data_IF_287732892507
#
_entry.id   IF_287732892507
#
_cell.length_a   1.000
_cell.length_b   1.000
_cell.length_c   1.000
_cell.angle_alpha   90.00
_cell.angle_beta   90.00
_cell.angle_gamma   90.00
#
_symmetry.space_group_name_H-M   'P 1'
#
loop_
_entity.id
_entity.type
_entity.pdbx_description
1 polymer ?
#
# COMPACT_ATOMS: atom_id res chain seq x y z
N UNK A 1 -19.11 -5.57 6.71
CA UNK A 1 -17.62 -4.52 6.25
C UNK A 1 -17.30 -5.79 5.23
N UNK A 2 -17.16 -5.25 4.17
CA UNK A 2 -16.07 -5.55 3.34
C UNK A 2 -14.79 -5.67 3.85
N UNK A 3 -14.15 -7.20 3.35
CA UNK A 3 -13.03 -8.13 4.30
C UNK A 3 -11.95 -6.97 3.53
N UNK A 4 -10.76 -6.42 3.45
CA UNK A 4 -9.60 -5.80 3.28
C UNK A 4 -8.87 -7.25 2.09
N UNK A 5 -8.86 -7.00 1.15
CA UNK A 5 -7.90 -7.99 0.50
C UNK A 5 -6.51 -8.16 0.95
N UNK A 6 -5.92 -9.11 0.40
CA UNK A 6 -4.44 -9.37 0.75
C UNK A 6 -3.81 -8.39 0.76
N UNK A 7 -3.50 -7.63 -0.23
CA UNK A 7 -3.06 -6.34 -0.86
C UNK A 7 -3.32 -5.41 -0.15
N UNK A 8 -4.16 -4.92 0.19
CA UNK A 8 -4.82 -3.90 1.10
C UNK A 8 -4.74 -3.67 2.61
N UNK A 9 -4.63 -4.77 2.72
CA UNK A 9 -4.15 -5.29 4.48
C UNK A 9 -2.57 -4.95 4.47
N UNK A 10 -1.82 -5.19 3.10
CA UNK A 10 -0.98 -5.06 3.13
C UNK A 10 -0.25 -4.06 2.97
N UNK A 11 -0.95 -2.78 1.79
CA UNK A 11 -0.37 -1.42 2.08
C UNK A 11 -0.98 -0.80 2.96
N UNK A 12 -2.41 -1.02 3.73
CA UNK A 12 -2.44 -0.52 5.26
C UNK A 12 -1.39 -0.41 6.75
N UNK A 13 -1.08 -1.95 6.04
CA UNK A 13 -0.32 -2.22 7.63
C UNK A 13 1.29 -1.34 7.07
N UNK A 14 1.49 -1.57 5.85
CA UNK A 14 2.86 -1.38 5.12
C UNK A 14 2.96 0.33 5.58
N UNK A 15 1.94 1.29 5.40
CA UNK A 15 1.75 2.91 5.73
C UNK A 15 1.80 2.95 7.12
N UNK A 16 1.24 1.93 8.55
CA UNK A 16 1.41 2.02 9.39
C UNK A 16 2.49 1.55 10.50
N UNK A 17 3.39 0.29 10.16
CA UNK A 17 4.28 -0.43 10.26
C UNK A 17 5.30 0.09 10.08
N UNK A 18 5.89 0.45 8.15
CA UNK A 18 6.78 1.03 7.65
C UNK A 18 6.96 2.04 7.46
N UNK A 19 6.27 2.76 7.56
CA UNK A 19 6.08 4.57 7.81
C UNK A 19 5.65 5.65 8.95
N UNK A 20 5.15 4.45 10.41
CA UNK A 20 4.68 5.38 11.28
C UNK A 20 3.12 6.14 10.70
N UNK A 21 2.41 5.93 10.21
CA UNK A 21 1.22 6.33 9.54
C UNK A 21 0.96 7.25 8.44
N UNK A 22 2.08 8.31 8.05
CA UNK A 22 2.29 8.90 7.10
C UNK A 22 3.83 8.70 6.38
N UNK A 23 3.03 8.63 4.71
CA UNK A 23 4.55 9.03 3.66
C UNK A 23 4.31 10.20 3.07
N UNK A 24 5.52 10.63 3.09
CA UNK A 24 5.50 12.08 1.99
C UNK A 24 5.90 11.37 0.83
N UNK A 25 6.09 11.83 -0.32
CA UNK A 25 6.75 11.43 -1.42
C UNK A 25 6.67 12.42 -2.62
N UNK A 26 7.18 12.41 -3.41
CA UNK A 26 7.16 13.38 -4.98
C UNK A 26 7.28 13.10 -6.05
N UNK A 27 6.10 12.90 -6.59
CA UNK A 27 5.84 12.21 -8.48
C UNK A 27 5.30 13.21 -9.35
N UNK A 28 6.08 14.45 -9.16
CA UNK A 28 6.59 14.72 -10.25
C UNK A 28 4.64 15.07 -11.38
N UNK A 29 4.97 14.58 -12.40
CA UNK A 29 3.51 14.45 -13.05
C UNK A 29 2.80 13.33 -12.84
N UNK A 30 3.42 12.64 -12.47
CA UNK A 30 2.36 11.15 -12.16
C UNK A 30 1.27 11.13 -11.65
N UNK A 31 -0.14 10.32 -11.32
CA UNK A 31 -0.28 10.38 -10.14
C UNK A 31 -0.04 10.08 -9.08
N UNK A 32 -0.34 10.03 -7.79
CA UNK A 32 -0.37 9.71 -6.78
C UNK A 32 -0.71 8.31 -6.35
N UNK A 33 -1.43 7.67 -7.25
CA UNK A 33 -1.90 6.03 -6.86
C UNK A 33 -0.36 5.50 -7.54
N UNK A 34 -0.44 5.78 -8.88
CA UNK A 34 0.78 5.25 -9.95
C UNK A 34 2.05 5.18 -9.01
N UNK A 35 2.39 6.37 -9.09
CA UNK A 35 3.88 6.52 -8.09
C UNK A 35 4.06 5.46 -6.76
N UNK A 36 2.61 5.79 -5.28
CA UNK A 36 2.77 5.22 -4.42
C UNK A 36 3.28 3.33 -5.16
N UNK A 37 2.10 3.19 -5.81
CA UNK A 37 2.46 1.72 -6.80
C UNK A 37 3.65 0.74 -6.88
N UNK A 38 4.35 1.88 -7.79
CA UNK A 38 5.66 1.97 -8.11
C UNK A 38 6.83 2.20 -6.88
N UNK A 39 6.24 2.62 -5.91
CA UNK A 39 7.36 3.06 -5.17
C UNK A 39 7.22 1.79 -4.19
N UNK A 40 6.61 1.54 -3.78
CA UNK A 40 6.03 0.11 -2.95
C UNK A 40 6.55 -0.87 -3.67
N UNK A 41 6.46 -1.51 -4.88
CA UNK A 41 6.81 -2.49 -5.97
C UNK A 41 8.12 -2.49 -5.95
N UNK A 42 8.72 -1.14 -5.78
CA UNK A 42 10.67 -1.07 -6.10
C UNK A 42 11.18 -1.34 -4.46
N UNK A 43 10.76 -1.93 -3.49
CA UNK A 43 11.06 -2.51 -2.31
C UNK A 43 10.89 -3.92 -2.19
N UNK A 44 10.19 -4.89 -3.58
CA UNK A 44 10.35 -6.33 -4.02
C UNK A 44 10.88 -6.74 -5.02
N UNK A 45 10.94 -5.70 -6.05
CA UNK A 45 11.75 -6.49 -7.01
C UNK A 45 12.17 -4.84 -7.68
N UNK A 46 12.63 -5.26 -8.81
CA UNK A 46 13.29 -4.28 -10.05
C UNK A 46 12.67 -3.53 -11.53
N UNK A 47 12.50 -2.66 -11.63
CA UNK A 47 11.79 -2.33 -12.79
C UNK A 47 11.39 -3.11 -14.10
N UNK A 48 13.00 -3.95 -14.68
CA UNK A 48 13.14 -4.46 -15.52
C UNK A 48 12.02 -6.00 -15.34
N UNK A 49 11.80 -6.15 -14.65
CA UNK A 49 10.92 -7.65 -14.05
C UNK A 49 9.59 -8.06 -14.25
N UNK A 50 9.04 -9.07 -14.92
CA UNK A 50 7.92 -8.80 -15.05
C UNK A 50 6.90 -8.45 -14.06
N UNK A 51 7.60 -8.86 -12.94
CA UNK A 51 6.43 -9.20 -11.43
C UNK A 51 6.33 -7.98 -10.88
N UNK A 52 7.33 -6.74 -11.51
CA UNK A 52 7.14 -5.08 -10.89
C UNK A 52 6.08 -4.93 -11.31
N UNK A 53 5.90 -5.39 -12.54
CA UNK A 53 4.59 -4.02 -13.38
C UNK A 53 3.15 -5.06 -12.77
N UNK A 54 3.31 -6.28 -12.86
CA UNK A 54 2.07 -6.37 -11.98
C UNK A 54 1.75 -6.12 -10.64
N UNK A 55 3.13 -6.36 -9.82
CA UNK A 55 3.12 -5.53 -8.83
C UNK A 55 2.40 -4.07 -8.49
N UNK A 56 3.43 -3.87 -9.31
CA UNK A 56 2.67 -2.20 -8.94
C UNK A 56 1.67 -1.66 -9.52
N UNK A 57 1.01 -2.33 -10.41
CA UNK A 57 -0.59 -2.37 -10.95
C UNK A 57 -2.14 -2.43 -9.74
N UNK A 58 -1.15 -3.90 -9.13
CA UNK A 58 -2.35 -4.38 -7.97
C UNK A 58 -2.10 -3.01 -6.89
N UNK A 59 -0.79 -3.05 -6.51
CA UNK A 59 -0.40 -1.94 -5.56
C UNK A 59 -1.77 -0.38 -5.83
N UNK A 60 -1.08 -0.28 -6.95
CA UNK A 60 -2.17 1.26 -7.63
C UNK A 60 -3.82 0.99 -7.05
N UNK A 61 -4.30 -0.27 -7.75
CA UNK A 61 -5.65 -0.54 -7.78
C UNK A 61 -5.88 -0.63 -6.42
N UNK A 62 -4.94 -1.20 -5.25
CA UNK A 62 -5.63 -0.93 -4.08
C UNK A 62 -5.38 -0.05 -3.00
N UNK A 63 -4.38 1.14 -3.21
CA UNK A 63 -4.03 1.84 -3.02
C UNK A 63 -5.56 3.12 -3.80
N UNK A 64 -5.96 3.22 -5.05
CA UNK A 64 -7.12 3.96 -5.33
C UNK A 64 -8.05 3.30 -4.33
N UNK A 65 -8.50 1.76 -3.98
CA UNK A 65 -9.87 1.23 -3.26
C UNK A 65 -9.79 2.17 -1.97
N UNK A 66 -8.81 1.95 -1.56
CA UNK A 66 -8.42 2.47 -0.02
C UNK A 66 -8.51 3.75 -0.17
N UNK A 67 -8.67 4.83 -0.80
CA UNK A 67 -8.53 6.17 -0.91
C UNK A 67 -10.51 6.65 -1.10
N UNK A 68 -10.79 5.60 -2.19
CA UNK A 68 -12.00 5.61 -2.38
C UNK A 68 -13.28 5.50 -1.28
N UNK A 69 -12.55 4.16 -0.48
CA UNK A 69 -13.13 4.12 0.87
C UNK A 69 -12.69 4.85 2.18
N UNK A 70 -12.32 5.68 1.83
CA UNK A 70 -11.83 6.91 2.87
C UNK A 70 -11.04 6.10 4.24
N UNK A 71 -10.30 5.38 3.65
CA UNK A 71 -9.64 4.51 4.81
C UNK A 71 -7.93 4.86 4.72
N UNK A 72 -7.38 5.68 3.65
CA UNK A 72 -6.43 6.83 3.41
C UNK A 72 -6.72 7.92 3.28
N UNK A 73 -6.00 8.41 3.22
CA UNK A 73 -6.33 10.05 2.89
C UNK A 73 -4.85 10.63 1.55
N UNK A 74 -5.23 11.00 0.59
CA UNK A 74 -4.39 11.44 -0.26
C UNK A 74 -4.20 12.86 -0.87
N UNK A 75 -3.24 13.36 0.14
CA UNK A 75 -3.11 15.11 -0.43
C UNK A 75 -2.10 15.73 -0.72
N UNK A 76 -1.96 16.44 -1.94
CA UNK A 76 -0.82 17.00 -2.45
C UNK A 76 0.57 15.99 -2.66
N UNK A 77 1.78 15.72 -1.63
CA UNK A 77 2.38 14.92 -1.27
C UNK A 77 2.16 13.97 -0.25
N UNK A 78 1.15 13.97 0.46
CA UNK A 78 1.26 13.44 1.84
C UNK A 78 0.43 12.27 1.33
N UNK A 79 0.21 10.82 2.09
CA UNK A 79 -0.64 9.75 2.32
C UNK A 79 -0.49 9.23 3.64
N UNK A 80 -1.43 9.26 4.02
CA UNK A 80 -2.11 9.30 5.23
C UNK A 80 -3.27 7.99 5.56
N UNK A 81 -3.09 7.33 7.17
CA UNK A 81 -4.69 6.94 7.47
C UNK A 81 -5.45 7.86 8.00
N UNK A 82 -6.23 7.68 7.33
CA UNK A 82 -8.10 8.15 8.30
C UNK A 82 -8.03 7.94 9.45
N UNK A 83 -9.11 8.55 9.99
CA UNK A 83 -9.55 8.26 11.53
C UNK A 83 -9.87 6.49 11.35
N UNK A 84 -10.92 6.42 10.42
CA UNK A 84 -11.17 4.97 9.78
C UNK A 84 -10.31 4.24 9.61
N UNK A 85 -9.02 3.99 8.34
CA UNK A 85 -7.89 3.54 8.49
C UNK A 85 -7.23 2.79 9.66
N UNK A 86 -6.72 4.08 10.90
CA UNK A 86 -6.27 3.87 11.78
C UNK A 86 -7.12 2.87 13.15
N UNK A 87 -8.59 2.79 12.53
CA UNK A 87 -9.25 2.06 13.42
C UNK A 87 -9.19 0.30 12.58
N UNK A 88 -9.20 0.38 11.30
CA UNK A 88 -9.08 -0.96 10.82
C UNK A 88 -7.67 -1.66 10.73
N UNK A 89 -6.41 -0.86 11.13
CA UNK A 89 -5.09 -1.54 11.09
C UNK A 89 -5.00 -1.66 12.46
N UNK A 90 -6.06 -1.79 13.37
CA UNK A 90 -5.94 -2.15 14.87
C UNK A 90 -6.45 -3.57 14.90
N UNK A 91 -6.83 -4.40 13.70
CA UNK A 91 -6.76 -5.45 13.80
C UNK A 91 -6.24 -6.34 13.15
N UNK A 92 -5.41 -5.98 12.23
CA UNK A 92 -4.18 -6.37 11.77
C UNK A 92 -2.98 -6.74 12.70
N UNK A 93 -2.51 -7.80 13.34
CA UNK A 93 -1.06 -7.93 13.81
C UNK A 93 0.03 -7.35 13.09
N UNK A 94 1.51 -6.61 13.86
CA UNK A 94 2.83 -6.48 12.97
C UNK A 94 3.30 -8.21 12.53
N UNK A 95 2.63 -9.28 13.10
CA UNK A 95 3.27 -10.66 12.94
C UNK A 95 2.46 -11.12 11.84
N UNK A 96 0.84 -10.21 11.34
CA UNK A 96 -0.08 -10.64 10.22
C UNK A 96 0.65 -9.91 9.29
N UNK A 97 0.92 -8.88 9.00
CA UNK A 97 1.45 -7.99 8.12
C UNK A 97 2.78 -8.72 7.93
N UNK A 98 3.78 -8.71 8.58
CA UNK A 98 5.48 -9.65 7.94
C UNK A 98 4.59 -11.16 7.43
N UNK A 99 3.79 -11.39 7.42
CA UNK A 99 3.58 -12.69 7.21
C UNK A 99 2.92 -12.22 5.38
N UNK A 100 1.91 -11.35 5.45
CA UNK A 100 1.62 -11.20 4.17
C UNK A 100 2.71 -10.34 3.13
N UNK A 101 3.62 -9.46 3.81
CA UNK A 101 4.91 -8.82 3.26
C UNK A 101 5.82 -9.81 2.76
N UNK A 102 6.17 -10.90 3.48
CA UNK A 102 6.96 -12.32 2.63
C UNK A 102 6.31 -12.99 1.89
N UNK A 103 5.20 -13.29 1.95
CA UNK A 103 4.21 -14.13 0.48
C UNK A 103 4.35 -13.01 -0.74
N UNK A 104 4.18 -11.34 -0.36
CA UNK A 104 4.62 -10.78 -1.32
C UNK A 104 5.53 -10.93 -2.08
N UNK A 105 7.15 -10.80 -1.40
CA UNK A 105 8.24 -11.14 -1.63
C UNK A 105 8.77 -12.71 -2.44
N UNK A 106 7.70 -13.52 -2.28
CA UNK A 106 8.02 -14.75 -2.95
C UNK A 106 7.02 -15.03 -4.24
N UNK A 107 6.23 -13.41 -4.88
CA UNK A 107 5.29 -13.59 -5.61
C UNK A 107 4.21 -14.14 -5.57
N UNK A 108 4.11 -14.51 -4.38
CA UNK A 108 2.67 -14.62 -3.66
C UNK A 108 1.46 -13.43 -3.87
N UNK A 109 0.68 -12.80 -5.11
CA UNK A 109 -0.04 -11.72 -4.97
C UNK A 109 -1.48 -11.89 -5.13
#
# INVERSE_FOLDING_TARGET
>A
MESLSRIEKFLLGHIWYGYAGKIYFSRGSSSAESYLGEMFAEEFTSRDQRFFMKLAEEFKKAISKLRDNWIIEISGFEASLTSYGQQLIKELSKEEYKKIMEEIKKGNI
#
